data_IF_364428043171
#
_entry.id   IF_364428043171
#
_cell.length_a   1.000
_cell.length_b   1.000
_cell.length_c   1.000
_cell.angle_alpha   90.00
_cell.angle_beta   90.00
_cell.angle_gamma   90.00
#
_symmetry.space_group_name_H-M   'P 1'
#
loop_
_entity.id
_entity.type
_entity.pdbx_description
1 polymer ?
#
# COMPACT_ATOMS: atom_id res chain seq x y z
N UNK A 1 1.54 -22.63 5.12
CA UNK A 1 -0.14 -22.42 5.55
C UNK A 1 -0.59 -23.39 4.35
N UNK A 2 -1.33 -24.20 4.81
CA UNK A 2 -2.30 -24.73 4.00
C UNK A 2 -4.21 -24.40 4.26
N UNK A 3 -4.50 -24.24 2.91
CA UNK A 3 -5.74 -23.52 2.11
C UNK A 3 -6.53 -24.72 1.71
N UNK A 4 -7.68 -24.57 1.77
CA UNK A 4 -7.95 -25.35 1.38
C UNK A 4 -9.36 -24.32 0.04
N UNK A 5 -9.61 -24.59 -1.11
CA UNK A 5 -10.14 -24.19 -2.37
C UNK A 5 -10.89 -25.42 -3.54
N UNK A 6 -12.24 -24.87 -3.51
CA UNK A 6 -12.97 -25.30 -4.43
C UNK A 6 -12.61 -25.19 -5.92
N UNK A 7 -12.62 -25.92 -6.85
CA UNK A 7 -12.65 -25.49 -7.96
C UNK A 7 -13.63 -26.49 -9.35
N UNK A 8 -13.77 -25.75 -10.00
CA UNK A 8 -14.86 -26.44 -11.38
C UNK A 8 -14.09 -27.82 -11.77
N UNK A 9 -14.62 -28.87 -12.13
CA UNK A 9 -14.09 -29.74 -12.61
C UNK A 9 -13.18 -29.47 -13.93
N UNK A 10 -13.39 -28.67 -14.91
CA UNK A 10 -12.87 -28.02 -16.53
C UNK A 10 -11.57 -27.13 -15.70
N UNK A 11 -11.41 -26.41 -14.78
CA UNK A 11 -10.61 -26.20 -14.37
C UNK A 11 -9.09 -26.69 -13.87
N UNK A 12 -9.93 -27.80 -12.82
CA UNK A 12 -8.84 -29.08 -12.91
C UNK A 12 -8.49 -29.52 -13.91
N UNK A 13 -8.72 -30.50 -14.85
CA UNK A 13 -8.59 -30.91 -16.10
C UNK A 13 -7.57 -29.75 -16.77
N UNK A 14 -8.06 -28.15 -16.99
CA UNK A 14 -6.59 -27.86 -17.53
C UNK A 14 -5.57 -27.70 -16.60
N UNK A 15 -5.73 -27.34 -15.50
CA UNK A 15 -4.71 -27.23 -14.89
C UNK A 15 -3.66 -28.42 -14.86
N UNK A 16 -3.92 -29.74 -14.44
CA UNK A 16 -3.71 -31.20 -15.05
C UNK A 16 -2.55 -30.92 -16.25
N UNK A 17 -2.86 -30.45 -17.41
CA UNK A 17 -2.45 -30.36 -18.38
C UNK A 17 -1.32 -29.68 -18.97
N UNK A 18 -1.46 -28.44 -18.00
CA UNK A 18 -0.66 -27.54 -17.91
C UNK A 18 0.69 -28.04 -17.05
N UNK A 19 0.34 -28.90 -16.08
CA UNK A 19 1.56 -28.94 -15.25
C UNK A 19 2.44 -30.27 -16.07
N UNK A 20 1.58 -31.29 -16.67
CA UNK A 20 2.19 -31.80 -17.64
C UNK A 20 3.36 -31.34 -18.66
N UNK A 21 2.59 -30.29 -19.36
CA UNK A 21 3.55 -29.33 -20.28
C UNK A 21 4.75 -28.95 -19.51
N UNK A 22 4.76 -28.14 -18.11
CA UNK A 22 5.10 -27.35 -17.88
C UNK A 22 6.37 -28.16 -16.88
N UNK A 23 5.52 -28.94 -16.51
CA UNK A 23 6.48 -30.25 -15.76
C UNK A 23 6.49 -29.96 -14.51
N UNK A 24 5.84 -29.35 -13.68
CA UNK A 24 5.46 -28.41 -12.58
C UNK A 24 4.93 -29.43 -11.60
N UNK A 25 4.88 -29.24 -10.19
CA UNK A 25 4.02 -29.47 -9.33
C UNK A 25 2.52 -28.99 -9.21
N UNK A 26 1.40 -29.28 -9.18
CA UNK A 26 0.03 -28.74 -9.46
C UNK A 26 0.30 -27.24 -8.06
N UNK A 27 1.00 -27.97 -7.12
CA UNK A 27 1.09 -26.91 -5.98
C UNK A 27 2.06 -25.71 -6.25
N UNK A 28 2.92 -25.98 -7.06
CA UNK A 28 3.73 -24.91 -7.94
C UNK A 28 3.20 -24.29 -8.82
N UNK A 29 2.07 -24.92 -9.55
CA UNK A 29 1.62 -24.07 -10.85
C UNK A 29 0.24 -22.82 -10.07
N UNK A 30 -0.17 -23.46 -9.23
CA UNK A 30 -1.01 -22.78 -8.15
C UNK A 30 -0.39 -21.62 -7.67
N UNK A 31 0.50 -21.90 -6.87
CA UNK A 31 1.68 -20.73 -6.14
C UNK A 31 2.15 -19.26 -7.32
N UNK A 32 2.39 -19.78 -8.63
CA UNK A 32 3.07 -19.09 -9.70
C UNK A 32 1.93 -18.25 -10.34
N UNK A 33 0.34 -18.84 -10.65
CA UNK A 33 -0.91 -17.99 -10.93
C UNK A 33 -0.73 -17.20 -9.48
N UNK A 34 -1.34 -17.76 -8.29
CA UNK A 34 -0.96 -16.27 -7.42
C UNK A 34 -0.42 -15.14 -7.00
N UNK A 35 0.58 -15.53 -7.46
CA UNK A 35 1.72 -15.26 -7.59
C UNK A 35 1.82 -13.41 -8.56
N UNK A 36 1.36 -14.47 -9.92
CA UNK A 36 1.35 -13.32 -11.16
C UNK A 36 -0.13 -12.84 -11.02
N UNK A 37 -1.18 -13.35 -10.23
CA UNK A 37 -2.65 -12.80 -10.00
C UNK A 37 -2.31 -11.74 -8.85
N UNK A 38 -1.41 -11.96 -7.90
CA UNK A 38 -1.64 -10.75 -6.74
C UNK A 38 -0.83 -9.66 -6.92
N UNK A 39 -1.06 -8.75 -7.73
CA UNK A 39 0.36 -7.43 -7.55
C UNK A 39 0.79 -7.36 -6.32
N UNK A 40 2.61 -7.69 -6.75
CA UNK A 40 3.40 -7.93 -6.11
C UNK A 40 3.29 -6.57 -4.83
N UNK A 41 2.60 -5.64 -5.51
CA UNK A 41 2.29 -4.51 -4.32
C UNK A 41 1.22 -4.89 -3.87
N UNK A 42 1.50 -5.16 -2.08
CA UNK A 42 -0.04 -5.15 -1.20
C UNK A 42 -0.73 -3.98 -1.42
N UNK A 43 -1.90 -4.76 -1.87
CA UNK A 43 -3.04 -3.47 -2.18
C UNK A 43 -3.62 -2.94 -0.84
N UNK A 44 -2.89 -3.03 0.17
CA UNK A 44 -3.43 -2.82 1.35
C UNK A 44 -2.73 -2.25 2.29
N UNK A 45 -1.11 -2.64 1.87
CA UNK A 45 -0.17 -1.47 2.76
C UNK A 45 -0.04 -0.28 1.96
N UNK A 46 -1.05 0.86 2.36
CA UNK A 46 -0.63 2.05 2.21
C UNK A 46 0.23 2.24 2.33
N UNK A 47 1.25 2.19 1.68
CA UNK A 47 2.85 2.86 1.82
C UNK A 47 2.72 3.88 3.06
N UNK A 48 3.34 3.45 4.20
CA UNK A 48 3.05 3.98 5.49
C UNK A 48 3.72 5.54 5.61
N UNK A 49 2.80 6.21 5.26
CA UNK A 49 3.00 7.92 4.60
C UNK A 49 3.84 7.85 5.59
N UNK A 50 5.15 8.25 5.68
CA UNK A 50 5.98 8.97 6.43
C UNK A 50 5.48 10.55 6.29
N UNK A 51 5.56 11.00 7.77
CA UNK A 51 5.53 12.57 7.73
C UNK A 51 5.97 13.00 6.55
N UNK A 52 6.94 12.62 5.55
CA UNK A 52 7.81 12.94 4.48
C UNK A 52 6.92 13.27 3.45
N UNK A 53 6.18 11.93 3.31
CA UNK A 53 4.77 11.65 1.96
C UNK A 53 3.93 13.05 2.32
N UNK A 54 3.54 13.07 3.50
CA UNK A 54 2.43 14.55 3.76
C UNK A 54 2.57 15.50 2.43
N UNK A 55 1.80 16.51 1.87
CA UNK A 55 2.08 17.37 0.64
C UNK A 55 2.03 18.69 1.32
N UNK A 56 1.72 18.76 2.90
CA UNK A 56 1.75 19.76 3.73
C UNK A 56 3.28 19.58 4.67
N UNK A 57 4.22 18.52 4.44
CA UNK A 57 5.08 18.89 4.98
C UNK A 57 6.59 19.51 4.04
N UNK A 58 6.88 20.77 4.73
CA UNK A 58 7.85 21.60 4.42
C UNK A 58 7.09 22.79 4.10
N UNK A 59 5.69 23.07 4.05
CA UNK A 59 5.22 24.10 3.07
C UNK A 59 5.31 25.32 3.72
N UNK A 60 6.01 25.96 4.99
CA UNK A 60 6.51 26.60 5.70
C UNK A 60 8.30 26.85 5.60
N UNK A 61 8.72 26.05 4.88
CA UNK A 61 9.98 25.97 4.72
C UNK A 61 10.93 27.30 3.93
N UNK A 62 9.87 27.85 3.52
CA UNK A 62 10.22 28.71 2.46
C UNK A 62 9.96 30.29 3.27
N UNK A 63 8.66 30.57 4.10
CA UNK A 63 8.31 31.13 5.15
C UNK A 63 9.72 31.36 5.81
N UNK A 64 10.72 32.30 6.02
CA UNK A 64 11.79 32.46 6.48
C UNK A 64 11.33 33.27 7.62
N UNK A 65 10.41 32.61 8.32
CA UNK A 65 9.96 33.68 9.82
C UNK A 65 9.96 33.04 10.97
N UNK A 66 10.25 33.89 11.68
CA UNK A 66 10.27 33.49 12.80
C UNK A 66 9.16 32.48 13.96
N UNK A 67 8.72 31.22 14.54
CA UNK A 67 7.94 30.74 15.01
C UNK A 67 7.40 31.46 16.19
N UNK A 68 8.82 32.03 16.73
CA UNK A 68 8.32 32.17 18.21
C UNK A 68 7.51 33.64 17.72
N UNK A 69 8.20 34.65 16.80
CA UNK A 69 7.54 36.14 17.05
C UNK A 69 6.29 35.92 16.27
N UNK A 70 6.19 34.99 15.54
CA UNK A 70 4.85 34.57 14.39
C UNK A 70 3.18 33.55 15.26
N UNK A 71 4.30 32.88 16.08
CA UNK A 71 3.30 32.50 16.95
C UNK A 71 2.69 33.48 18.45
N UNK A 72 3.52 34.68 19.11
CA UNK A 72 3.00 35.90 19.63
C UNK A 72 2.33 36.79 18.72
N UNK A 73 2.53 37.14 17.86
CA UNK A 73 1.76 37.90 17.11
C UNK A 73 0.28 37.37 16.93
N UNK A 74 0.33 35.86 16.44
CA UNK A 74 -1.13 35.70 16.56
C UNK A 74 -1.97 35.45 17.72
N UNK A 75 -1.34 35.08 18.97
CA UNK A 75 -1.86 35.07 20.32
C UNK A 75 -2.48 36.24 20.53
N UNK A 76 -1.67 37.45 20.11
CA UNK A 76 -1.82 38.61 20.47
C UNK A 76 -3.07 39.32 19.69
N UNK A 77 -3.20 38.47 18.61
CA UNK A 77 -4.55 38.63 17.76
C UNK A 77 -6.15 38.65 18.19
N UNK A 78 -5.55 37.15 19.67
CA UNK A 78 -6.56 36.39 19.98
C UNK A 78 -7.19 37.61 21.44
N UNK A 79 -6.30 38.12 22.19
CA UNK A 79 -5.91 38.46 23.21
C UNK A 79 -6.92 40.22 22.72
N UNK A 80 -7.02 40.77 21.77
CA UNK A 80 -8.21 41.89 21.61
C UNK A 80 -9.60 41.68 21.60
N UNK A 81 -10.17 40.66 21.39
CA UNK A 81 -11.23 40.43 21.80
C UNK A 81 -11.99 41.15 23.10
N UNK A 82 -13.39 42.23 22.96
CA UNK A 82 -13.91 42.19 24.48
C UNK A 82 -14.97 41.07 24.93
#
# INVERSE_FOLDING_TARGET
>A
MRTIVDLPEEQIAALDSYCEEEKVSRAEAVRRAVSEFVPTKPKGEKKKRTIKDHPGFGSWKHLNIDGLEFQEKMRAEWDHRP
#
